data_IF_806138660623
#
_entry.id   IF_806138660623
#
_cell.length_a   1.000
_cell.length_b   1.000
_cell.length_c   1.000
_cell.angle_alpha   90.00
_cell.angle_beta   90.00
_cell.angle_gamma   90.00
#
_symmetry.space_group_name_H-M   'P 1'
#
loop_
_entity.id
_entity.type
_entity.pdbx_description
1 polymer ?
#
# COMPACT_ATOMS: atom_id res chain seq x y z
N UNK A 1 -7.00 -4.22 -40.15
CA UNK A 1 -8.16 -3.82 -38.46
C UNK A 1 -7.74 -5.14 -37.60
N UNK A 2 -6.86 -4.99 -36.92
CA UNK A 2 -7.43 -6.51 -35.47
C UNK A 2 -8.36 -6.29 -34.80
N UNK A 3 -9.39 -7.44 -34.49
CA UNK A 3 -10.63 -6.58 -33.73
C UNK A 3 -10.39 -6.17 -32.31
N UNK A 4 -10.39 -4.99 -31.79
CA UNK A 4 -10.28 -4.81 -30.78
C UNK A 4 -11.12 -5.49 -29.58
N UNK A 5 -10.90 -6.40 -29.29
CA UNK A 5 -11.18 -7.19 -28.00
C UNK A 5 -11.53 -6.38 -26.83
N UNK A 6 -12.30 -5.54 -26.30
CA UNK A 6 -12.70 -4.73 -25.49
C UNK A 6 -13.20 -6.34 -24.43
N UNK A 7 -12.27 -6.19 -23.08
CA UNK A 7 -12.15 -6.86 -22.22
C UNK A 7 -12.92 -6.33 -21.37
N UNK A 8 -13.94 -7.30 -20.61
CA UNK A 8 -15.22 -6.84 -19.34
C UNK A 8 -14.28 -6.31 -18.48
N UNK A 9 -15.05 -5.04 -17.70
CA UNK A 9 -14.02 -4.70 -16.70
C UNK A 9 -14.59 -5.91 -15.12
N UNK A 10 -14.96 -6.42 -15.50
CA UNK A 10 -15.31 -7.81 -14.47
C UNK A 10 -13.86 -8.69 -14.43
N UNK A 11 -13.94 -9.02 -15.25
CA UNK A 11 -12.35 -10.01 -15.87
C UNK A 11 -11.10 -8.80 -15.15
N UNK A 12 -11.37 -7.73 -15.81
CA UNK A 12 -9.61 -7.46 -16.10
C UNK A 12 -9.85 -6.82 -14.20
N UNK A 13 -11.00 -6.17 -13.26
CA UNK A 13 -10.82 -5.76 -11.99
C UNK A 13 -10.51 -7.18 -10.85
N UNK A 14 -11.24 -8.45 -11.73
CA UNK A 14 -10.75 -9.88 -10.60
C UNK A 14 -9.25 -9.78 -10.74
N UNK A 15 -8.60 -9.83 -12.09
CA UNK A 15 -7.30 -9.56 -12.78
C UNK A 15 -6.42 -8.79 -11.54
N UNK A 16 -6.47 -7.86 -11.71
CA UNK A 16 -6.08 -6.83 -10.67
C UNK A 16 -6.14 -7.06 -9.50
N UNK A 17 -7.08 -7.37 -8.86
CA UNK A 17 -7.38 -7.53 -6.89
C UNK A 17 -6.23 -8.21 -7.10
N UNK A 18 -6.18 -9.73 -7.58
CA UNK A 18 -5.40 -10.86 -7.38
C UNK A 18 -4.04 -10.60 -7.58
N UNK A 19 -3.29 -9.01 -7.40
CA UNK A 19 -2.50 -8.46 -7.18
C UNK A 19 -1.98 -7.19 -6.59
N UNK A 20 -0.80 -7.02 -6.06
CA UNK A 20 -1.17 -5.92 -5.47
C UNK A 20 -0.59 -4.62 -6.27
N UNK A 21 -0.41 -4.83 -7.71
CA UNK A 21 0.09 -3.89 -8.79
C UNK A 21 0.56 -5.02 -9.66
N UNK A 22 -0.03 -3.99 -10.80
CA UNK A 22 -0.21 -5.12 -12.57
C UNK A 22 0.23 -3.88 -13.53
N UNK A 23 1.20 -3.93 -13.68
CA UNK A 23 2.25 -3.25 -14.85
C UNK A 23 1.22 -3.61 -16.30
N UNK A 24 0.88 -2.66 -17.13
CA UNK A 24 0.35 -2.21 -18.49
C UNK A 24 0.72 -3.39 -19.45
N UNK A 25 1.89 -3.91 -19.15
CA UNK A 25 2.49 -4.96 -20.31
C UNK A 25 2.35 -6.00 -19.80
N UNK A 26 2.07 -6.44 -18.67
CA UNK A 26 0.98 -7.47 -18.14
C UNK A 26 -0.26 -7.61 -18.34
N UNK A 27 -0.68 -6.81 -18.16
CA UNK A 27 -1.96 -6.50 -19.10
C UNK A 27 -2.20 -6.89 -20.22
N UNK A 28 -1.32 -6.47 -20.74
CA UNK A 28 -1.24 -7.00 -22.73
C UNK A 28 -0.73 -7.91 -22.84
N UNK A 29 -0.09 -8.67 -21.93
CA UNK A 29 0.82 -10.52 -22.00
C UNK A 29 -1.05 -10.84 -21.44
N UNK A 30 -1.71 -10.61 -20.71
CA UNK A 30 -2.76 -11.93 -20.21
C UNK A 30 -3.99 -11.78 -20.86
N UNK A 31 -4.50 -10.42 -21.79
CA UNK A 31 -5.39 -11.04 -22.52
C UNK A 31 -5.01 -10.91 -23.65
N UNK A 32 -3.76 -10.95 -24.36
CA UNK A 32 -3.15 -11.21 -25.51
C UNK A 32 -3.66 -10.09 -26.38
N UNK A 33 -3.20 -9.04 -26.16
CA UNK A 33 -3.14 -7.60 -26.41
C UNK A 33 -2.28 -7.71 -28.06
N UNK A 34 -2.41 -7.88 -28.93
CA UNK A 34 -1.80 -7.72 -30.14
C UNK A 34 -1.63 -6.15 -30.70
N UNK A 35 -2.18 -5.27 -30.21
CA UNK A 35 -2.66 -4.19 -30.98
C UNK A 35 -1.63 -3.16 -30.49
N UNK A 36 -0.95 -2.45 -31.40
CA UNK A 36 0.45 -1.62 -31.23
C UNK A 36 -0.46 -0.10 -30.70
N UNK A 37 -1.53 -0.31 -31.08
CA UNK A 37 -2.22 1.41 -31.07
C UNK A 37 -2.64 1.87 -29.35
N UNK A 38 -2.04 2.43 -28.74
CA UNK A 38 -2.12 2.84 -27.38
C UNK A 38 -3.58 3.68 -27.16
N UNK A 39 -4.41 4.01 -26.07
CA UNK A 39 -5.21 4.90 -26.41
C UNK A 39 -5.26 5.97 -25.16
N UNK A 40 -5.68 7.06 -25.25
CA UNK A 40 -5.55 7.69 -23.96
C UNK A 40 -6.94 7.59 -23.27
N UNK A 41 -7.03 7.69 -21.76
CA UNK A 41 -7.97 7.58 -21.02
C UNK A 41 -8.59 9.61 -19.86
N UNK A 42 -9.76 9.31 -19.54
CA UNK A 42 -9.81 11.00 -19.23
C UNK A 42 -9.06 10.85 -17.56
N UNK A 43 -8.43 10.87 -17.11
CA UNK A 43 -7.94 10.67 -16.04
C UNK A 43 -8.04 11.99 -14.81
N UNK A 44 -9.41 11.93 -14.88
CA UNK A 44 -10.29 13.49 -13.99
C UNK A 44 -9.63 14.23 -14.06
N UNK A 45 -10.18 15.96 -13.65
CA UNK A 45 -10.38 17.14 -14.08
C UNK A 45 -9.62 17.47 -15.73
N UNK A 46 -10.44 17.12 -16.59
CA UNK A 46 -9.73 16.91 -17.80
C UNK A 46 -8.71 16.71 -18.36
N UNK A 47 -7.67 15.85 -17.70
CA UNK A 47 -6.30 15.29 -17.54
C UNK A 47 -6.87 14.19 -18.18
N UNK A 48 -5.51 14.01 -19.57
CA UNK A 48 -5.56 12.52 -20.55
C UNK A 48 -4.61 11.88 -20.29
N UNK A 49 -4.59 10.90 -19.78
CA UNK A 49 -3.14 9.61 -19.85
C UNK A 49 -3.22 8.64 -20.60
N UNK A 50 -2.22 8.49 -21.02
CA UNK A 50 -1.65 7.48 -22.04
C UNK A 50 -1.88 6.08 -21.52
N UNK A 51 -2.29 4.99 -21.70
CA UNK A 51 -2.46 3.75 -21.35
C UNK A 51 -1.82 2.82 -21.88
N UNK A 52 -1.80 2.76 -23.13
CA UNK A 52 -0.78 1.66 -23.91
C UNK A 52 -1.62 0.83 -24.16
N UNK A 53 -3.18 0.80 -24.27
CA UNK A 53 -3.92 -0.55 -23.80
C UNK A 53 -5.20 -0.03 -25.13
N UNK A 54 -5.57 -0.70 -25.75
CA UNK A 54 -6.72 -0.69 -27.32
C UNK A 54 -7.93 0.01 -26.44
N UNK A 55 -8.65 0.57 -27.34
CA UNK A 55 -10.05 1.43 -26.98
C UNK A 55 -10.69 0.58 -25.96
N UNK A 56 -11.07 -0.44 -26.21
CA UNK A 56 -11.79 -1.58 -25.96
C UNK A 56 -11.42 -2.11 -24.06
N UNK A 57 -10.24 -1.71 -24.09
CA UNK A 57 -9.62 -2.42 -22.43
C UNK A 57 -9.49 -1.23 -22.05
N UNK A 58 -8.75 -0.16 -22.36
CA UNK A 58 -8.80 1.20 -22.20
C UNK A 58 -10.34 1.62 -21.69
N UNK A 59 -11.45 1.89 -22.32
CA UNK A 59 -12.57 2.28 -21.67
C UNK A 59 -13.30 1.42 -20.48
N UNK A 60 -12.50 -0.19 -20.45
CA UNK A 60 -13.13 -0.58 -19.11
C UNK A 60 -11.83 -0.55 -18.16
N UNK A 61 -10.89 -0.04 -18.08
CA UNK A 61 -9.76 0.85 -17.69
C UNK A 61 -10.65 1.67 -16.77
N UNK A 62 -10.94 2.66 -17.60
CA UNK A 62 -11.50 4.22 -17.20
C UNK A 62 -12.74 4.22 -16.36
N UNK A 63 -13.33 3.07 -16.59
CA UNK A 63 -14.98 2.90 -16.09
C UNK A 63 -14.60 2.07 -14.23
N UNK A 64 -13.80 1.39 -14.32
CA UNK A 64 -13.05 0.95 -13.29
C UNK A 64 -12.23 2.00 -11.98
N UNK A 65 -11.75 2.87 -12.80
CA UNK A 65 -10.82 4.18 -12.40
C UNK A 65 -11.77 5.08 -11.63
N UNK A 66 -12.99 5.21 -12.45
CA UNK A 66 -13.66 6.12 -12.44
C UNK A 66 -15.16 5.53 -11.15
N UNK A 67 -15.07 4.39 -11.15
CA UNK A 67 -15.69 3.82 -10.02
C UNK A 67 -15.11 3.62 -8.46
N UNK A 68 -13.91 4.38 -8.37
CA UNK A 68 -12.75 3.97 -7.31
C UNK A 68 -12.55 2.97 -7.31
N UNK A 69 -12.25 1.46 -7.87
CA UNK A 69 -12.35 -0.03 -7.87
C UNK A 69 -10.71 -0.26 -8.12
N UNK A 70 -10.37 0.98 -8.56
CA UNK A 70 -8.66 0.91 -8.89
C UNK A 70 -7.94 2.17 -8.79
N UNK A 71 -6.23 2.21 -8.83
CA UNK A 71 -5.83 3.39 -8.53
C UNK A 71 -4.81 3.20 -10.13
N UNK A 72 -4.66 4.13 -10.16
CA UNK A 72 -3.85 4.51 -11.54
C UNK A 72 -2.12 4.86 -11.28
N UNK A 73 -1.33 4.21 -11.71
CA UNK A 73 0.18 4.79 -11.60
C UNK A 73 0.93 5.60 -12.85
N UNK A 74 1.28 6.35 -12.42
CA UNK A 74 1.29 7.21 -13.95
C UNK A 74 2.96 8.00 -13.60
N UNK A 75 3.99 7.69 -14.52
CA UNK A 75 4.95 7.79 -14.89
C UNK A 75 5.60 9.69 -14.68
N UNK A 76 6.59 9.85 -13.83
CA UNK A 76 6.91 11.28 -13.62
C UNK A 76 8.32 11.47 -14.82
N UNK A 77 8.52 10.65 -15.61
CA UNK A 77 9.55 10.71 -16.67
C UNK A 77 9.09 11.61 -17.91
N UNK A 78 7.74 11.54 -18.10
CA UNK A 78 7.20 12.18 -19.26
C UNK A 78 6.61 13.46 -19.14
N UNK A 79 6.97 14.28 -20.14
CA UNK A 79 5.98 15.61 -20.06
C UNK A 79 4.53 15.24 -20.29
N UNK A 80 4.04 14.13 -20.76
CA UNK A 80 2.60 13.72 -20.54
C UNK A 80 2.50 12.92 -19.06
N UNK A 81 0.92 12.80 -19.25
CA UNK A 81 0.86 11.59 -18.05
C UNK A 81 0.83 10.17 -18.48
N UNK A 82 1.41 9.57 -17.91
CA UNK A 82 1.29 7.91 -18.78
C UNK A 82 1.50 6.99 -18.00
N UNK A 83 0.54 6.26 -18.10
CA UNK A 83 -0.08 5.28 -17.02
C UNK A 83 0.95 3.89 -17.62
N UNK A 84 1.54 3.77 -16.18
CA UNK A 84 2.23 2.72 -16.30
C UNK A 84 2.12 1.27 -14.90
N UNK A 85 1.20 1.54 -14.57
CA UNK A 85 0.34 0.19 -13.78
C UNK A 85 -0.56 0.62 -13.06
N UNK A 86 -1.55 -0.52 -12.40
CA UNK A 86 -2.23 0.06 -11.76
C UNK A 86 -2.34 -1.06 -10.86
N UNK A 87 -3.58 -0.60 -9.63
CA UNK A 87 -3.27 -1.59 -8.22
C UNK A 87 -5.02 -1.43 -8.06
N UNK A 88 -5.29 -2.63 -7.17
CA UNK A 88 -6.62 -2.65 -6.84
C UNK A 88 -6.71 -1.23 -5.35
N UNK A 89 -7.69 -0.63 -5.77
CA UNK A 89 -8.31 0.17 -4.41
C UNK A 89 -9.08 -0.63 -3.70
N UNK A 90 -8.45 -0.79 -2.51
CA UNK A 90 -9.44 -1.56 -1.20
C UNK A 90 -10.60 -0.34 -1.37
N UNK A 91 -12.08 -0.53 -0.65
CA UNK A 91 -12.64 0.25 -0.37
C UNK A 91 -12.37 0.69 1.09
N UNK A 92 -11.97 1.56 1.84
CA UNK A 92 -11.81 2.30 2.93
C UNK A 92 -13.43 1.45 3.70
N UNK A 93 -13.04 0.77 5.13
CA UNK A 93 -14.25 0.67 5.77
C UNK A 93 -15.38 2.07 5.88
N UNK A 94 -14.63 3.12 5.88
CA UNK A 94 -15.50 4.29 5.67
C UNK A 94 -15.85 4.45 4.75
N UNK A 95 -15.99 4.05 3.74
CA UNK A 95 -17.23 4.24 2.24
C UNK A 95 -18.11 3.52 1.97
N UNK A 96 -18.38 2.47 2.84
CA UNK A 96 -19.24 1.60 3.28
C UNK A 96 -20.33 1.69 4.31
N UNK A 97 -19.51 2.91 5.17
CA UNK A 97 -20.97 3.58 5.59
C UNK A 97 -20.75 5.14 5.66
N UNK A 98 -21.95 5.38 4.97
CA UNK A 98 -21.86 6.76 4.51
C UNK A 98 -22.06 7.90 5.42
N UNK A 99 -21.25 8.40 6.05
CA UNK A 99 -20.79 9.35 6.81
C UNK A 99 -19.55 10.14 6.23
N UNK A 100 -19.69 10.99 5.63
CA UNK A 100 -19.28 12.45 5.37
C UNK A 100 -19.44 13.32 6.08
N UNK A 101 -18.53 12.98 7.54
CA UNK A 101 -17.89 14.08 7.93
C UNK A 101 -16.59 13.68 8.78
N UNK A 102 -16.07 14.62 8.25
CA UNK A 102 -14.47 14.80 9.11
C UNK A 102 -14.32 14.52 10.66
N UNK A 103 -14.12 13.57 10.81
CA UNK A 103 -13.70 13.35 12.13
C UNK A 103 -12.89 11.87 12.22
N UNK A 104 -11.76 12.29 11.87
CA UNK A 104 -10.35 11.02 12.10
C UNK A 104 -10.38 10.91 13.38
N UNK A 105 -10.77 9.73 14.39
CA UNK A 105 -11.09 9.30 15.53
C UNK A 105 -9.20 9.80 15.45
N UNK A 106 -9.24 10.88 17.17
CA UNK A 106 -7.89 10.95 17.75
C UNK A 106 -7.49 9.75 18.09
N UNK A 107 -6.13 9.38 17.76
CA UNK A 107 -5.99 8.10 19.12
C UNK A 107 -5.76 8.66 19.97
N UNK A 108 -6.45 7.35 20.51
CA UNK A 108 -6.94 7.41 22.48
C UNK A 108 -5.15 7.94 22.90
N UNK A 109 -5.16 9.02 23.93
CA UNK A 109 -4.17 9.17 24.23
C UNK A 109 -3.34 7.95 24.77
N UNK A 110 -2.36 7.75 24.11
CA UNK A 110 -0.89 6.62 24.37
C UNK A 110 -0.92 7.52 26.29
N UNK A 111 -1.57 6.42 26.91
CA UNK A 111 -1.31 5.95 28.27
C UNK A 111 -0.64 5.36 28.55
N UNK A 112 0.53 6.60 28.61
CA UNK A 112 1.76 5.36 29.47
C UNK A 112 1.60 5.18 30.42
N UNK A 113 1.08 3.78 31.04
CA UNK A 113 0.87 3.13 32.11
C UNK A 113 2.43 3.19 32.73
N UNK A 114 3.01 3.87 33.62
CA UNK A 114 4.35 3.53 34.15
C UNK A 114 4.12 2.33 34.76
N UNK A 115 5.18 1.12 34.52
CA UNK A 115 5.65 -0.25 35.08
C UNK A 115 4.87 0.24 36.77
N UNK A 116 4.57 -0.65 37.49
CA UNK A 116 4.27 -0.30 38.67
C UNK A 116 5.24 -0.46 39.65
N UNK A 117 5.47 0.28 40.81
CA UNK A 117 6.69 -0.12 41.66
C UNK A 117 7.10 -1.20 41.99
N UNK A 118 8.05 -2.22 41.67
CA UNK A 118 8.66 -3.46 42.35
C UNK A 118 8.04 -3.05 43.69
N UNK A 119 7.92 -3.79 43.94
CA UNK A 119 7.73 -3.76 45.70
C UNK A 119 8.69 -4.41 46.55
N UNK A 120 9.58 -4.03 47.07
CA UNK A 120 11.16 -4.62 47.56
C UNK A 120 10.48 -4.85 48.70
N UNK A 121 10.41 -6.47 49.14
CA UNK A 121 9.71 -6.42 50.25
C UNK A 121 11.26 -6.92 51.12
N UNK A 122 11.76 -6.30 51.79
CA UNK A 122 13.01 -6.34 52.63
C UNK A 122 12.26 -7.55 53.84
N UNK A 123 13.16 -8.63 54.32
CA UNK A 123 13.44 -9.43 55.45
C UNK A 123 14.10 -10.48 54.89
N UNK A 124 15.37 -10.84 55.45
CA UNK A 124 15.76 -10.56 57.19
C UNK A 124 17.16 -11.01 57.42
N UNK A 125 17.91 -10.08 58.27
CA UNK A 125 19.00 -10.06 58.71
C UNK A 125 20.68 -10.84 58.86
N UNK A 126 21.47 -10.36 59.18
CA UNK A 126 22.86 -10.47 59.66
C UNK A 126 23.42 -11.97 59.48
N UNK A 127 24.28 -11.61 58.74
CA UNK A 127 26.07 -12.13 59.32
C UNK A 127 27.03 -11.21 58.68
N UNK A 128 27.90 -10.91 59.85
CA UNK A 128 29.07 -10.22 59.81
C UNK A 128 30.28 -10.99 59.48
N UNK A 129 31.44 -10.96 58.84
CA UNK A 129 32.56 -11.65 58.83
C UNK A 129 33.60 -10.52 58.00
N UNK A 130 34.57 -10.10 59.03
CA UNK A 130 35.79 -9.17 58.73
C UNK A 130 35.97 -9.22 57.75
N UNK A 131 37.35 -8.17 57.09
CA UNK A 131 38.26 -8.44 55.96
C UNK A 131 39.74 -8.45 56.32
N UNK A 132 40.19 -9.61 55.02
CA UNK A 132 41.58 -9.71 55.43
C UNK A 132 42.28 -9.43 53.72
N UNK A 133 42.59 -8.07 54.31
CA UNK A 133 43.85 -7.52 53.39
C UNK A 133 45.65 -8.48 53.68
N UNK A 134 45.97 -8.78 52.93
CA UNK A 134 46.75 -7.90 52.49
C UNK A 134 47.40 -8.43 51.12
N UNK A 135 47.65 -7.18 50.12
CA UNK A 135 49.33 -6.99 49.41
C UNK A 135 50.14 -8.40 48.65
N UNK A 136 50.28 -7.19 47.63
CA UNK A 136 51.74 -7.72 46.88
C UNK A 136 51.75 -8.99 46.06
N UNK A 137 51.82 -9.23 44.75
CA UNK A 137 52.81 -9.19 44.01
C UNK A 137 53.89 -10.36 43.91
N UNK A 138 54.37 -10.75 42.88
CA UNK A 138 55.23 -11.26 42.28
C UNK A 138 55.43 -12.70 41.35
N UNK A 139 55.81 -12.57 39.99
CA UNK A 139 56.61 -13.79 39.53
C UNK A 139 55.90 -15.14 39.45
N UNK A 140 55.74 -15.86 38.16
CA UNK A 140 56.73 -16.30 37.54
C UNK A 140 56.31 -16.54 35.55
#
# INVERSE_FOLDING_TARGET
MGKDKRQSPSTLLWFIRHKSYVPISEIRRRFFIDAEDGCFIEAGSHRRAYVGLPGGTAQSLEKLWQQGKIGLELSAEFDAEVVIGVYPMVPSKEHLNGTLNGHYPTPPPLEITAPAPVEVTASAPLEIAEPADPASQELN
#
